data_IF_876780193459
#
_entry.id   IF_876780193459
#
_cell.length_a   1.000
_cell.length_b   1.000
_cell.length_c   1.000
_cell.angle_alpha   90.00
_cell.angle_beta   90.00
_cell.angle_gamma   90.00
#
_symmetry.space_group_name_H-M   'P 1'
#
loop_
_entity.id
_entity.type
_entity.pdbx_description
1 polymer ?
#
# COMPACT_ATOMS: atom_id res chain seq x y z
N UNK A 1 -23.54 6.37 -15.27
CA UNK A 1 -22.92 7.65 -14.93
C UNK A 1 -22.71 7.93 -12.97
N UNK A 2 -23.59 7.41 -12.49
CA UNK A 2 -23.86 7.78 -10.86
C UNK A 2 -23.08 6.83 -10.12
N UNK A 3 -22.51 5.66 -10.89
CA UNK A 3 -21.65 4.79 -10.69
C UNK A 3 -20.16 5.21 -10.24
N UNK A 4 -19.32 5.77 -11.68
CA UNK A 4 -18.57 6.76 -12.30
C UNK A 4 -18.35 7.95 -10.58
N UNK A 5 -19.15 8.76 -10.52
CA UNK A 5 -18.61 9.46 -9.48
C UNK A 5 -19.22 8.88 -8.16
N UNK A 6 -20.12 8.13 -7.75
CA UNK A 6 -20.03 7.36 -6.13
C UNK A 6 -18.21 7.19 -6.44
N UNK A 7 -17.54 6.29 -7.24
CA UNK A 7 -16.55 5.71 -7.39
C UNK A 7 -15.34 6.72 -7.08
N UNK A 8 -15.37 7.82 -7.47
CA UNK A 8 -14.34 9.51 -7.77
C UNK A 8 -14.54 9.73 -6.35
N UNK A 9 -16.18 10.17 -5.55
CA UNK A 9 -16.06 10.37 -4.28
C UNK A 9 -15.71 9.21 -3.28
N UNK A 10 -15.36 8.25 -3.47
CA UNK A 10 -14.54 7.46 -2.57
C UNK A 10 -13.29 7.74 -2.77
N UNK A 11 -13.21 7.05 -3.96
CA UNK A 11 -11.48 7.08 -4.04
C UNK A 11 -10.92 8.81 -3.43
N UNK A 12 -11.56 10.04 -3.71
CA UNK A 12 -11.28 11.13 -3.41
C UNK A 12 -11.09 11.43 -1.91
N UNK A 13 -12.07 10.88 -1.42
CA UNK A 13 -12.77 10.89 -0.24
C UNK A 13 -11.24 10.11 0.95
N UNK A 14 -11.06 9.13 0.43
CA UNK A 14 -10.29 8.04 0.50
C UNK A 14 -8.69 8.98 1.06
N UNK A 15 -8.38 9.23 -0.37
CA UNK A 15 -7.18 9.64 -0.74
C UNK A 15 -6.94 10.78 0.54
N UNK A 16 -8.05 11.73 0.59
CA UNK A 16 -8.26 13.01 1.31
C UNK A 16 -7.63 12.46 2.43
N UNK A 17 -8.79 11.53 2.85
CA UNK A 17 -8.17 11.07 4.70
C UNK A 17 -6.95 10.83 4.86
N UNK A 18 -6.46 9.61 4.17
CA UNK A 18 -5.17 9.09 4.26
C UNK A 18 -3.75 10.43 4.21
N UNK A 19 -4.07 11.33 3.38
CA UNK A 19 -3.40 12.80 2.96
C UNK A 19 -3.41 13.09 4.05
N UNK A 20 -4.77 13.20 5.06
CA UNK A 20 -4.98 14.59 6.02
C UNK A 20 -3.95 13.67 7.49
N UNK A 21 -3.98 12.43 7.55
CA UNK A 21 -3.57 11.12 8.32
C UNK A 21 -2.65 11.32 8.53
N UNK A 22 -1.66 11.18 7.16
CA UNK A 22 -0.23 10.18 7.36
C UNK A 22 0.36 11.39 5.96
N UNK A 23 -0.31 12.49 5.38
CA UNK A 23 0.27 13.46 4.47
C UNK A 23 0.71 13.11 3.91
N UNK A 24 1.48 12.95 2.99
CA UNK A 24 2.11 12.55 1.47
C UNK A 24 2.84 10.93 1.54
N UNK A 25 2.82 10.62 2.51
CA UNK A 25 2.53 9.53 3.20
C UNK A 25 1.13 8.42 2.51
N UNK A 26 0.30 8.85 3.04
CA UNK A 26 -1.44 8.39 2.26
C UNK A 26 -1.26 8.68 0.97
N UNK A 27 -0.61 9.27 0.04
CA UNK A 27 -0.44 9.18 -1.31
C UNK A 27 -0.07 7.76 -1.86
N UNK A 28 1.30 7.75 -1.05
CA UNK A 28 1.95 6.18 -1.22
C UNK A 28 1.44 5.23 -0.97
N UNK A 29 0.11 4.79 0.09
CA UNK A 29 -0.50 4.20 0.87
C UNK A 29 -2.01 3.99 -0.34
N UNK A 30 -2.41 4.86 -0.58
CA UNK A 30 -3.39 4.79 -1.91
C UNK A 30 -2.97 4.28 -3.09
N UNK A 31 -1.61 4.80 -3.79
CA UNK A 31 -0.76 4.08 -5.08
C UNK A 31 -0.45 2.58 -4.49
N UNK A 32 -0.20 2.38 -3.46
CA UNK A 32 0.04 0.83 -3.38
C UNK A 32 -1.02 -0.17 -3.89
N UNK A 33 -2.34 0.42 -2.49
CA UNK A 33 -3.74 -0.56 -2.80
C UNK A 33 -3.82 -0.31 -4.02
N UNK A 34 -3.69 0.68 -5.00
CA UNK A 34 -4.23 0.85 -6.28
C UNK A 34 -3.27 -0.20 -7.42
N UNK A 35 -1.69 0.10 -6.72
CA UNK A 35 -1.35 -0.98 -7.96
C UNK A 35 -1.40 -2.88 -7.29
N UNK A 36 -1.76 -2.51 -6.20
CA UNK A 36 -2.33 -4.15 -6.06
C UNK A 36 -3.50 -4.67 -6.22
N UNK A 37 -4.35 -3.58 -6.75
CA UNK A 37 -5.55 -3.62 -6.81
C UNK A 37 -5.50 -4.21 -8.84
N UNK A 38 -4.43 -3.58 -9.53
CA UNK A 38 -4.27 -3.50 -10.82
C UNK A 38 -3.86 -4.95 -11.43
N UNK A 39 -2.83 -5.41 -10.30
CA UNK A 39 -2.06 -6.75 -10.05
C UNK A 39 -3.14 -7.88 -10.39
N UNK A 40 -3.91 -7.55 -9.17
CA UNK A 40 -4.82 -8.44 -8.96
C UNK A 40 -5.66 -8.81 -10.36
N UNK A 41 -6.09 -7.61 -10.87
CA UNK A 41 -7.07 -7.73 -11.62
C UNK A 41 -6.54 -8.08 -12.86
N UNK A 42 -5.23 -7.64 -13.40
CA UNK A 42 -4.67 -8.49 -14.79
C UNK A 42 -4.15 -9.58 -14.70
N UNK A 43 -4.13 -9.99 -13.27
CA UNK A 43 -3.51 -11.64 -13.18
C UNK A 43 -4.47 -12.47 -14.05
N UNK A 44 -5.98 -11.67 -12.85
CA UNK A 44 -7.21 -12.02 -13.02
C UNK A 44 -7.40 -12.69 -14.52
N UNK A 45 -7.36 -12.02 -15.37
CA UNK A 45 -8.05 -11.90 -16.80
C UNK A 45 -6.93 -12.47 -17.69
N UNK A 46 -5.50 -11.84 -17.64
CA UNK A 46 -4.30 -13.65 -18.33
C UNK A 46 -4.87 -14.87 -17.63
N UNK A 47 -5.34 -14.72 -16.44
CA UNK A 47 -5.39 -16.43 -16.04
C UNK A 47 -6.40 -17.04 -17.07
N UNK A 48 -7.68 -16.20 -16.75
CA UNK A 48 -9.39 -16.66 -17.72
C UNK A 48 -8.61 -16.72 -18.81
N UNK A 49 -7.90 -15.59 -19.79
CA UNK A 49 -7.59 -15.78 -21.02
C UNK A 49 -6.98 -17.17 -21.35
N UNK A 50 -6.19 -17.63 -20.36
CA UNK A 50 -5.64 -18.71 -20.65
C UNK A 50 -6.30 -20.20 -20.31
N UNK A 51 -7.31 -20.24 -19.56
CA UNK A 51 -8.14 -21.13 -18.83
C UNK A 51 -7.24 -21.68 -18.06
N UNK A 52 -6.31 -21.25 -17.07
CA UNK A 52 -5.86 -21.68 -15.66
C UNK A 52 -6.32 -20.85 -14.35
N UNK A 53 -7.75 -20.03 -14.69
CA UNK A 53 -8.20 -19.71 -13.35
C UNK A 53 -9.41 -20.57 -12.44
N UNK A 54 -8.71 -20.30 -11.38
CA UNK A 54 -9.74 -21.07 -10.64
C UNK A 54 -9.65 -19.75 -9.02
N UNK A 55 -10.94 -20.50 -8.14
CA UNK A 55 -11.21 -19.54 -7.03
C UNK A 55 -10.06 -19.88 -5.97
N UNK A 56 -9.57 -21.32 -6.01
CA UNK A 56 -8.20 -20.86 -5.14
C UNK A 56 -7.30 -20.19 -5.51
N UNK A 57 -6.76 -19.84 -6.69
CA UNK A 57 -5.78 -19.65 -7.07
C UNK A 57 -5.75 -18.06 -6.88
N UNK A 58 -7.48 -17.75 -7.42
CA UNK A 58 -7.41 -16.32 -6.86
C UNK A 58 -7.67 -15.89 -5.34
N UNK A 59 -7.82 -16.54 -4.73
CA UNK A 59 -7.53 -16.43 -3.19
C UNK A 59 -6.23 -16.72 -2.43
N UNK A 60 -5.54 -17.60 -3.37
CA UNK A 60 -4.18 -17.53 -2.99
C UNK A 60 -3.49 -16.71 -3.06
N UNK A 61 -4.00 -15.59 -4.43
CA UNK A 61 -2.83 -14.46 -4.55
C UNK A 61 -3.59 -13.03 -3.75
N UNK A 62 -5.06 -13.46 -3.34
CA UNK A 62 -5.56 -11.68 -2.33
C UNK A 62 -4.68 -12.53 -1.05
N UNK A 63 -4.60 -13.48 -0.73
CA UNK A 63 -3.98 -13.70 0.43
C UNK A 63 -2.49 -13.24 1.06
N UNK A 64 -1.89 -13.51 -0.24
CA UNK A 64 -0.69 -12.63 -0.68
C UNK A 64 -0.53 -11.24 -0.51
N UNK A 65 -1.50 -10.53 -1.09
CA UNK A 65 -1.60 -9.08 -1.10
C UNK A 65 -2.04 -9.17 0.01
N UNK A 66 -2.49 -9.34 1.31
CA UNK A 66 -2.99 -9.39 2.66
C UNK A 66 -1.53 -9.41 3.04
N UNK A 67 -0.93 -10.28 2.92
CA UNK A 67 0.50 -10.02 3.91
C UNK A 67 1.15 -9.03 3.63
N UNK A 68 1.42 -8.44 2.36
CA UNK A 68 2.21 -7.42 1.91
C UNK A 68 1.65 -5.73 2.48
N UNK A 69 0.20 -6.12 3.28
CA UNK A 69 -0.51 -4.86 3.13
C UNK A 69 0.00 -5.23 4.47
N UNK A 70 -0.21 -6.29 5.38
CA UNK A 70 0.32 -6.46 6.81
C UNK A 70 1.82 -6.01 7.15
N UNK A 71 2.56 -6.33 6.46
CA UNK A 71 4.03 -5.94 6.41
C UNK A 71 3.82 -4.02 6.15
N UNK A 72 3.37 -3.47 5.50
CA UNK A 72 2.93 -2.21 5.50
C UNK A 72 2.98 -1.75 6.75
N UNK A 73 2.09 -2.28 7.49
CA UNK A 73 1.30 -1.70 8.41
C UNK A 73 1.75 -1.74 9.79
N UNK A 74 2.91 -2.81 9.82
CA UNK A 74 4.31 -3.46 10.54
C UNK A 74 5.19 -2.06 10.43
N UNK A 75 5.73 -1.74 9.19
CA UNK A 75 6.59 -0.78 8.70
C UNK A 75 5.95 0.42 10.04
N UNK A 76 4.62 0.99 9.39
CA UNK A 76 4.55 2.19 9.87
C UNK A 76 4.18 2.22 11.70
N UNK A 77 3.95 1.07 11.90
CA UNK A 77 3.50 1.07 13.48
C UNK A 77 4.72 1.04 13.99
N UNK A 78 6.39 0.00 13.39
CA UNK A 78 7.50 1.09 13.94
C UNK A 78 7.84 2.27 13.67
N UNK A 79 8.05 3.14 12.68
CA UNK A 79 8.15 4.53 12.75
C UNK A 79 7.45 5.58 13.70
N UNK A 80 6.15 4.83 13.57
CA UNK A 80 5.47 5.70 15.03
C UNK A 80 6.08 5.46 16.18
N UNK A 81 6.72 4.30 16.72
CA UNK A 81 6.96 3.97 18.09
C UNK A 81 8.58 4.27 17.85
N UNK A 82 8.95 4.41 17.16
CA UNK A 82 10.57 4.89 16.96
C UNK A 82 10.58 6.24 17.31
N UNK A 83 9.56 7.28 16.61
CA UNK A 83 9.20 8.45 16.74
C UNK A 83 8.87 9.14 17.72
N UNK A 84 8.09 8.13 18.87
CA UNK A 84 7.86 8.28 20.12
C UNK A 84 8.75 8.37 20.45
N UNK A 85 9.26 7.13 20.92
CA UNK A 85 10.81 6.61 21.83
C UNK A 85 11.58 7.79 21.49
N UNK A 86 11.86 8.49 20.82
CA UNK A 86 12.84 9.59 20.40
C UNK A 86 12.30 10.59 20.83
N UNK A 87 10.82 11.43 20.88
CA UNK A 87 10.51 12.25 21.45
C UNK A 87 10.23 12.14 22.50
N UNK A 88 10.24 10.82 23.55
CA UNK A 88 9.87 10.80 24.89
C UNK A 88 11.81 10.59 25.66
N UNK A 89 12.80 10.87 25.40
CA UNK A 89 13.81 10.20 25.79
C UNK A 89 14.82 11.52 25.67
N UNK A 90 14.80 12.16 26.94
CA UNK A 90 15.90 12.69 26.85
C UNK A 90 17.13 12.49 26.71
N UNK A 91 18.26 13.17 25.80
CA UNK A 91 19.39 13.49 25.51
C UNK A 91 19.73 12.53 23.90
N UNK A 92 18.75 12.12 23.42
CA UNK A 92 19.03 11.57 22.13
C UNK A 92 18.69 12.62 21.54
N UNK A 93 19.56 13.12 20.66
CA UNK A 93 19.58 14.15 19.53
C UNK A 93 20.01 13.23 18.15
N UNK A 94 19.18 13.08 16.92
CA UNK A 94 19.26 12.84 15.94
C UNK A 94 20.07 13.89 14.95
N UNK A 95 20.56 13.57 13.82
CA UNK A 95 21.12 14.71 12.83
C UNK A 95 19.90 15.12 12.32
N UNK A 96 19.24 14.80 11.99
CA UNK A 96 18.03 14.45 11.46
C UNK A 96 16.70 14.52 12.18
N UNK A 97 15.82 15.26 11.49
CA UNK A 97 14.10 14.81 12.68
C UNK A 97 13.64 13.47 11.92
N UNK A 98 13.61 12.27 12.70
CA UNK A 98 12.72 11.77 12.07
C UNK A 98 11.17 11.54 12.81
N UNK A 99 10.30 11.20 11.24
CA UNK A 99 9.49 11.53 11.34
C UNK A 99 8.84 10.46 10.86
N UNK A 100 9.29 9.47 9.81
CA UNK A 100 8.73 8.28 8.68
C UNK A 100 9.98 7.94 8.58
N UNK A 101 10.29 7.01 7.85
CA UNK A 101 11.63 6.03 7.21
C UNK A 101 11.40 5.07 6.96
N UNK A 102 10.99 3.84 7.66
CA UNK A 102 10.59 2.53 7.11
C UNK A 102 8.92 2.27 6.43
N UNK A 103 8.47 2.81 6.74
CA UNK A 103 6.82 2.90 5.88
C UNK A 103 7.21 3.23 4.65
N UNK A 104 7.79 4.41 3.82
CA UNK A 104 7.91 5.16 2.69
C UNK A 104 8.88 4.17 2.13
N UNK A 105 10.00 3.50 3.07
CA UNK A 105 10.76 2.55 2.08
C UNK A 105 9.93 1.14 1.39
N UNK A 106 9.27 0.74 2.76
CA UNK A 106 8.60 -0.96 2.01
C UNK A 106 7.39 -0.21 1.74
N UNK A 107 6.91 0.87 1.19
CA UNK A 107 5.86 1.43 0.31
C UNK A 107 6.30 1.10 -0.94
N UNK A 108 7.65 1.71 -1.21
CA UNK A 108 8.55 1.96 -2.23
C UNK A 108 8.55 0.47 -3.15
N UNK A 109 8.95 -0.14 -1.76
CA UNK A 109 9.74 -1.74 -2.47
C UNK A 109 8.37 -2.12 -3.09
N UNK A 110 7.35 -2.02 -2.31
CA UNK A 110 6.29 -3.35 -3.21
C UNK A 110 5.37 -2.50 -3.73
N UNK A 111 5.32 -1.18 -4.33
CA UNK A 111 4.99 -0.63 -5.06
C UNK A 111 5.74 -1.21 -6.64
N UNK A 112 7.02 -0.82 -6.54
CA UNK A 112 7.57 -1.40 -7.15
C UNK A 112 7.87 -3.09 -7.81
N UNK A 113 7.39 -3.50 -6.81
CA UNK A 113 7.23 -4.79 -6.97
C UNK A 113 5.92 -5.12 -7.82
N UNK A 114 5.11 -4.80 -7.39
CA UNK A 114 3.64 -4.38 -7.97
C UNK A 114 3.63 -3.71 -9.33
N UNK A 115 4.14 -3.22 -9.54
CA UNK A 115 4.53 -2.82 -11.07
C UNK A 115 5.42 -3.54 -12.01
N UNK A 116 6.03 -4.02 -11.41
CA UNK A 116 6.74 -5.33 -11.60
C UNK A 116 5.76 -6.54 -12.43
N UNK A 117 4.92 -6.67 -11.48
CA UNK A 117 3.87 -7.92 -11.69
C UNK A 117 3.24 -7.14 -12.49
N UNK A 118 2.44 -6.07 -12.34
CA UNK A 118 1.88 -5.97 -13.91
C UNK A 118 2.32 -6.03 -15.21
N UNK A 119 3.48 -5.84 -15.22
CA UNK A 119 4.51 -5.51 -16.65
C UNK A 119 4.63 -6.95 -17.09
N UNK A 120 4.52 -7.55 -15.93
CA UNK A 120 4.74 -9.28 -16.46
C UNK A 120 2.92 -10.14 -16.76
N UNK A 121 2.70 -9.41 -16.85
CA UNK A 121 0.86 -9.64 -16.76
C UNK A 121 0.59 -9.21 -18.28
#
# INVERSE_FOLDING_TARGET
>A
MEHINEWKVIITGVGAAASAALGWLGWLVVAFVGCMALDWITGTMVAKSKGEWSSSVARAGLWHKIGSAVAVIVALIFDWLIAMILANIPGITLPFDYSVFLGPVVLVWYIVTELGSITEN
#
